data_IF_918336706113
#
_entry.id   IF_918336706113
#
_cell.length_a   1.000
_cell.length_b   1.000
_cell.length_c   1.000
_cell.angle_alpha   90.00
_cell.angle_beta   90.00
_cell.angle_gamma   90.00
#
_symmetry.space_group_name_H-M   'P 1'
#
loop_
_entity.id
_entity.type
_entity.pdbx_description
1 polymer ?
#
# COMPACT_ATOMS: atom_id res chain seq x y z
N UNK A 1 -2.90 -13.48 -3.50
CA UNK A 1 -1.23 -13.69 -2.71
C UNK A 1 -0.45 -12.56 -2.82
N UNK A 2 -0.56 -11.60 -3.89
CA UNK A 2 0.20 -10.36 -4.90
C UNK A 2 -0.25 -9.15 -3.76
N UNK A 3 -1.76 -9.11 -3.91
CA UNK A 3 -2.23 -7.74 -2.92
C UNK A 3 -2.09 -8.29 -1.65
N UNK A 4 -1.68 -8.91 -0.45
CA UNK A 4 -1.59 -9.48 0.73
C UNK A 4 -0.13 -8.99 1.24
N UNK A 5 0.59 -10.26 0.54
CA UNK A 5 1.94 -10.39 0.71
C UNK A 5 3.01 -9.06 -0.04
N UNK A 6 3.19 -8.85 -1.15
CA UNK A 6 3.28 -8.00 -2.43
C UNK A 6 2.70 -6.44 -2.27
N UNK A 7 1.77 -6.26 -1.55
CA UNK A 7 1.06 -5.21 -1.18
C UNK A 7 1.30 -4.68 -0.07
N UNK A 8 0.30 -5.22 1.07
CA UNK A 8 0.15 -5.03 2.18
C UNK A 8 1.24 -5.62 3.52
N UNK A 9 1.39 -6.93 3.33
CA UNK A 9 2.77 -7.23 4.48
C UNK A 9 3.97 -7.08 4.22
N UNK A 10 4.68 -7.46 3.11
CA UNK A 10 5.74 -7.45 2.69
C UNK A 10 6.26 -5.86 3.21
N UNK A 11 6.01 -4.76 2.71
CA UNK A 11 6.61 -3.63 3.10
C UNK A 11 6.90 -3.07 5.01
N UNK A 12 6.11 -4.31 6.00
CA UNK A 12 6.31 -4.06 7.41
C UNK A 12 7.67 -4.54 7.79
N UNK A 13 8.66 -3.52 8.33
CA UNK A 13 10.09 -4.19 7.82
C UNK A 13 10.70 -5.12 8.76
N UNK A 14 10.36 -4.75 9.99
CA UNK A 14 10.81 -5.70 11.30
C UNK A 14 9.88 -7.29 11.40
N UNK A 15 9.16 -7.37 10.53
CA UNK A 15 8.44 -8.63 10.41
C UNK A 15 9.07 -9.80 9.05
N UNK A 16 8.98 -11.16 10.19
CA UNK A 16 9.35 -12.09 8.59
C UNK A 16 8.77 -12.98 7.94
N UNK A 17 8.22 -12.43 6.60
CA UNK A 17 7.16 -12.87 5.78
C UNK A 17 7.21 -14.03 4.87
N UNK A 18 6.88 -15.39 5.49
CA UNK A 18 7.23 -16.52 4.27
C UNK A 18 6.25 -16.34 3.31
N UNK A 19 6.51 -16.67 2.63
CA UNK A 19 5.88 -16.75 1.25
C UNK A 19 5.85 -18.77 1.43
N UNK A 20 4.77 -19.31 1.46
CA UNK A 20 4.66 -20.31 2.12
C UNK A 20 3.50 -21.43 0.46
N UNK A 21 4.47 -21.60 0.26
CA UNK A 21 4.05 -22.44 -1.29
C UNK A 21 5.40 -23.01 -1.55
N UNK A 22 5.50 -23.30 -3.48
CA UNK A 22 6.81 -24.07 -4.00
C UNK A 22 7.75 -22.37 -3.98
N UNK A 23 8.17 -22.41 -4.53
CA UNK A 23 9.65 -21.22 -4.52
C UNK A 23 9.14 -20.02 -5.47
N UNK A 24 8.49 -20.21 -6.40
CA UNK A 24 7.76 -19.19 -7.45
C UNK A 24 7.40 -17.90 -7.20
N UNK A 25 6.29 -17.65 -6.02
CA UNK A 25 5.53 -16.55 -5.95
C UNK A 25 6.22 -16.01 -5.22
N UNK A 26 7.37 -16.08 -4.10
CA UNK A 26 7.96 -15.45 -3.67
C UNK A 26 9.38 -14.98 -4.32
N UNK A 27 9.48 -16.02 -4.94
CA UNK A 27 11.08 -15.22 -5.88
C UNK A 27 10.41 -14.44 -7.31
N UNK A 28 9.16 -14.42 -7.73
CA UNK A 28 8.62 -13.06 -8.76
C UNK A 28 8.47 -11.82 -7.90
N UNK A 29 8.20 -12.05 -6.58
CA UNK A 29 7.68 -10.71 -6.13
C UNK A 29 9.34 -10.30 -5.30
N UNK A 30 10.49 -10.76 -5.20
CA UNK A 30 11.34 -10.85 -4.32
C UNK A 30 11.94 -8.84 -4.75
N UNK A 31 11.87 -8.17 -4.05
CA UNK A 31 12.42 -6.63 -4.33
C UNK A 31 11.67 -6.10 -5.65
N UNK A 32 10.56 -6.96 -6.40
CA UNK A 32 9.95 -6.36 -7.50
C UNK A 32 8.93 -4.98 -7.54
N UNK A 33 8.69 -4.63 -6.06
CA UNK A 33 7.82 -3.62 -5.58
C UNK A 33 9.00 -2.68 -4.82
N UNK A 34 9.32 -1.39 -4.79
CA UNK A 34 10.06 -0.47 -4.24
C UNK A 34 9.81 0.03 -2.95
N UNK A 35 8.97 -0.46 -2.38
CA UNK A 35 8.22 0.08 -1.35
C UNK A 35 9.43 -0.34 0.17
N UNK A 36 10.27 1.34 0.17
CA UNK A 36 11.14 1.95 0.79
C UNK A 36 11.24 1.98 2.06
N UNK A 37 12.38 1.62 2.91
CA UNK A 37 12.48 1.00 4.47
C UNK A 37 13.86 1.55 5.44
N UNK A 38 14.25 2.17 6.14
CA UNK A 38 15.05 2.00 6.95
C UNK A 38 15.64 1.01 7.45
N UNK A 39 15.98 0.36 7.59
CA UNK A 39 17.00 -0.69 8.26
C UNK A 39 18.51 -2.23 8.35
N UNK A 40 18.58 -2.40 8.94
CA UNK A 40 19.60 -3.28 8.57
C UNK A 40 18.86 -4.25 8.06
N UNK A 41 19.19 -5.18 6.51
CA UNK A 41 18.62 -5.88 6.39
C UNK A 41 19.26 -7.43 6.34
N UNK A 42 18.51 -8.34 6.80
CA UNK A 42 18.99 -10.08 7.57
C UNK A 42 19.46 -9.69 9.06
N UNK A 43 19.12 -8.63 9.74
CA UNK A 43 19.65 -8.34 10.95
C UNK A 43 17.95 -7.72 11.66
N UNK A 44 17.77 -7.15 11.60
CA UNK A 44 16.61 -6.11 12.44
C UNK A 44 15.00 -5.82 11.19
N UNK A 45 15.52 -5.74 10.08
CA UNK A 45 14.85 -5.48 8.76
C UNK A 45 14.79 -6.48 7.94
N UNK A 46 13.55 -6.79 7.08
CA UNK A 46 13.31 -8.11 6.25
C UNK A 46 12.81 -8.01 4.95
N UNK A 47 12.29 -6.95 4.77
CA UNK A 47 11.62 -6.65 3.72
C UNK A 47 12.35 -7.45 2.00
N UNK A 48 13.38 -6.95 1.82
CA UNK A 48 14.07 -7.43 0.41
C UNK A 48 14.60 -8.44 0.68
N UNK A 49 14.10 -9.90 1.53
CA UNK A 49 14.49 -11.07 1.82
C UNK A 49 13.66 -11.94 1.35
N UNK A 50 13.74 -13.27 0.70
CA UNK A 50 12.68 -14.12 0.28
C UNK A 50 12.92 -15.15 1.08
N UNK A 51 11.86 -15.44 1.98
CA UNK A 51 11.31 -16.25 3.29
C UNK A 51 10.16 -17.52 2.26
N UNK A 52 10.82 -18.53 2.04
CA UNK A 52 9.80 -19.68 1.29
C UNK A 52 10.06 -21.09 2.20
N UNK A 53 9.05 -21.32 2.32
CA UNK A 53 8.87 -23.04 2.41
C UNK A 53 9.05 -23.78 1.61
N UNK A 54 9.24 -23.51 0.17
CA UNK A 54 9.90 -24.32 -0.52
C UNK A 54 9.06 -25.61 -1.27
N UNK A 55 7.57 -25.77 -1.31
CA UNK A 55 7.38 -27.21 -1.43
C UNK A 55 7.85 -27.96 -2.49
N UNK A 56 7.84 -29.25 -2.35
CA UNK A 56 8.16 -30.19 -2.91
C UNK A 56 7.23 -31.06 -2.88
N UNK A 57 7.32 -32.11 -3.92
CA UNK A 57 6.00 -32.98 -4.39
C UNK A 57 5.49 -33.40 -2.95
N UNK A 58 6.36 -34.05 -1.98
CA UNK A 58 6.32 -34.39 -1.02
C UNK A 58 5.53 -33.59 0.03
N UNK A 59 5.87 -32.57 0.19
CA UNK A 59 4.63 -31.30 0.68
C UNK A 59 3.27 -31.08 0.40
N UNK A 60 2.96 -31.48 -0.72
CA UNK A 60 2.22 -31.43 -1.46
C UNK A 60 1.19 -32.77 -1.02
N UNK A 61 1.86 -33.84 -1.43
CA UNK A 61 1.10 -35.48 -0.90
C UNK A 61 0.77 -35.56 0.62
N UNK A 62 1.76 -34.95 1.18
CA UNK A 62 1.51 -35.14 2.50
C UNK A 62 1.14 -34.07 3.92
N UNK A 63 1.23 -32.75 3.10
CA UNK A 63 1.04 -31.42 3.95
C UNK A 63 2.48 -31.31 4.45
N UNK A 64 2.23 -29.73 4.11
CA UNK A 64 3.22 -28.84 4.70
C UNK A 64 2.94 -28.69 6.53
N UNK A 65 2.61 -27.88 6.96
CA UNK A 65 2.18 -28.14 8.80
C UNK A 65 2.92 -28.39 9.26
N UNK A 66 3.83 -29.63 9.30
CA UNK A 66 5.31 -30.15 9.81
C UNK A 66 6.22 -29.27 9.73
N UNK A 67 6.48 -29.22 8.03
CA UNK A 67 7.56 -28.37 7.67
C UNK A 67 7.96 -26.88 8.09
N UNK A 68 6.04 -26.21 8.10
CA UNK A 68 6.37 -25.14 8.62
C UNK A 68 6.76 -25.13 9.80
N UNK A 69 6.05 -25.58 11.05
CA UNK A 69 6.44 -26.06 12.13
C UNK A 69 8.44 -25.79 12.29
N UNK A 70 8.91 -26.58 11.60
CA UNK A 70 10.36 -26.44 11.85
C UNK A 70 10.95 -25.19 11.01
N UNK A 71 10.02 -24.71 9.79
CA UNK A 71 10.74 -23.40 9.33
C UNK A 71 10.52 -22.20 10.30
N UNK A 72 9.52 -22.29 11.02
CA UNK A 72 9.21 -21.34 12.27
C UNK A 72 10.03 -21.42 13.48
N UNK A 73 10.93 -22.28 13.74
CA UNK A 73 11.93 -22.91 14.23
C UNK A 73 13.28 -22.28 13.97
N UNK A 74 13.73 -22.56 12.79
CA UNK A 74 14.52 -22.02 11.99
C UNK A 74 14.90 -20.09 12.22
N UNK A 75 13.48 -19.83 11.65
CA UNK A 75 13.81 -18.48 11.35
C UNK A 75 13.88 -18.24 13.06
N UNK A 76 13.44 -18.34 14.23
CA UNK A 76 13.83 -17.95 15.61
C UNK A 76 15.40 -17.97 15.99
N UNK A 77 15.76 -19.13 15.35
CA UNK A 77 17.27 -19.02 15.79
C UNK A 77 18.37 -18.49 14.56
N UNK A 78 17.41 -18.61 13.57
CA UNK A 78 18.55 -17.46 12.69
C UNK A 78 18.15 -15.66 12.49
N UNK A 79 17.05 -15.70 12.96
CA UNK A 79 16.71 -13.79 12.77
C UNK A 79 16.15 -13.77 13.75
N UNK A 80 16.86 -14.01 15.21
CA UNK A 80 15.91 -13.90 16.45
C UNK A 80 15.83 -12.41 17.14
N UNK A 81 15.51 -11.13 16.12
CA UNK A 81 15.51 -10.25 15.98
C UNK A 81 14.18 -9.59 15.27
N UNK A 82 13.68 -10.51 14.54
CA UNK A 82 12.50 -10.81 13.76
C UNK A 82 11.51 -10.13 15.14
N UNK A 83 10.75 -9.17 15.08
CA UNK A 83 9.45 -8.94 15.68
C UNK A 83 8.04 -9.42 15.62
N UNK A 84 7.97 -10.41 14.39
CA UNK A 84 7.00 -11.33 14.29
C UNK A 84 7.18 -12.03 13.06
N UNK A 85 5.80 -12.76 12.74
CA UNK A 85 6.09 -13.77 11.73
C UNK A 85 5.04 -13.71 10.76
N UNK A 86 4.79 -13.51 9.43
CA UNK A 86 3.53 -13.99 8.44
C UNK A 86 3.65 -14.96 8.12
N UNK A 87 2.53 -15.82 7.75
CA UNK A 87 2.23 -17.14 6.74
C UNK A 87 1.77 -16.68 5.40
N UNK A 88 2.06 -16.19 4.16
CA UNK A 88 1.39 -16.16 3.56
C UNK A 88 1.52 -16.80 2.30
N UNK A 89 -0.14 -17.38 2.62
CA UNK A 89 -0.02 -18.63 1.94
C UNK A 89 -0.42 -18.90 0.13
N UNK A 90 0.31 -19.61 -0.29
CA UNK A 90 0.18 -19.90 -1.74
C UNK A 90 -0.56 -20.59 -2.04
N UNK A 91 -1.19 -21.04 -3.56
CA UNK A 91 -2.25 -21.62 -4.18
C UNK A 91 -2.43 -23.03 -3.42
N UNK A 92 -1.33 -23.90 -3.11
CA UNK A 92 -1.12 -25.20 -2.69
C UNK A 92 -1.79 -25.37 -1.14
N UNK A 93 -1.67 -24.26 -0.83
CA UNK A 93 -1.93 -24.41 0.55
C UNK A 93 -3.56 -24.59 1.32
N UNK A 94 -4.85 -23.60 0.89
CA UNK A 94 -5.77 -24.27 1.10
C UNK A 94 -6.32 -24.85 0.19
N UNK A 95 -5.98 -26.07 -1.44
CA UNK A 95 -6.10 -26.65 -2.11
C UNK A 95 -5.81 -28.75 -1.29
N UNK A 96 -4.47 -28.23 -0.54
CA UNK A 96 -4.37 -29.54 0.62
C UNK A 96 -5.42 -29.66 1.70
N UNK A 97 -5.47 -28.48 2.44
CA UNK A 97 -6.12 -28.23 3.70
C UNK A 97 -5.23 -28.27 5.08
N UNK A 98 -3.73 -27.58 4.39
CA UNK A 98 -2.91 -27.45 5.44
C UNK A 98 -3.54 -26.65 6.50
N UNK A 99 -3.41 -26.76 7.86
CA UNK A 99 -4.02 -25.57 9.20
C UNK A 99 -2.80 -24.82 9.57
N UNK A 100 -2.52 -23.36 8.97
CA UNK A 100 -1.61 -22.42 9.06
C UNK A 100 -2.28 -22.17 10.46
N UNK A 101 -3.46 -21.80 11.52
CA UNK A 101 -4.23 -21.14 11.60
C UNK A 101 -3.54 -21.73 13.30
N UNK A 102 -3.70 -23.24 13.21
CA UNK A 102 -3.44 -24.24 14.27
C UNK A 102 -2.06 -24.14 14.35
N UNK A 103 -1.21 -24.31 13.58
CA UNK A 103 0.31 -24.04 13.28
C UNK A 103 0.53 -22.64 13.85
N UNK A 104 -0.18 -21.32 13.45
CA UNK A 104 0.39 -20.30 14.45
C UNK A 104 0.04 -20.29 15.52
N UNK A 105 -1.09 -20.36 15.75
CA UNK A 105 -1.35 -20.20 17.45
C UNK A 105 -0.85 -21.02 18.43
N UNK A 106 -0.26 -22.43 17.78
CA UNK A 106 0.58 -23.38 18.65
C UNK A 106 2.34 -22.50 18.71
N UNK A 107 2.77 -22.03 18.00
CA UNK A 107 3.88 -21.88 17.68
C UNK A 107 4.04 -20.31 18.91
N UNK A 108 3.06 -19.81 18.11
CA UNK A 108 2.52 -18.28 19.07
C UNK A 108 3.09 -18.75 20.34
N UNK A 109 2.21 -19.55 21.30
CA UNK A 109 2.45 -19.88 22.40
C UNK A 109 3.89 -20.28 22.83
N UNK A 110 4.15 -21.40 21.98
CA UNK A 110 5.51 -21.85 22.15
C UNK A 110 7.09 -20.68 22.75
N UNK A 111 6.71 -19.70 21.54
CA UNK A 111 7.66 -18.42 21.42
C UNK A 111 7.36 -17.61 22.55
N UNK A 112 6.22 -17.81 23.88
CA UNK A 112 6.44 -16.86 24.64
C UNK A 112 4.91 -15.70 24.55
N UNK A 113 4.25 -15.60 23.40
CA UNK A 113 3.27 -15.04 22.64
C UNK A 113 3.81 -14.49 21.67
N UNK A 114 4.67 -14.77 20.65
CA UNK A 114 5.01 -13.74 19.80
C UNK A 114 3.81 -13.74 18.68
N UNK A 115 4.18 -12.82 17.76
CA UNK A 115 3.23 -11.93 17.06
C UNK A 115 3.01 -13.35 15.58
N UNK A 116 2.15 -14.50 15.39
CA UNK A 116 2.57 -15.46 13.82
C UNK A 116 1.11 -15.19 13.36
N UNK A 117 0.91 -14.36 12.25
CA UNK A 117 -0.08 -14.37 11.23
C UNK A 117 -0.27 -15.15 10.52
N UNK A 118 -0.91 -16.17 10.38
CA UNK A 118 -1.33 -16.42 9.45
C UNK A 118 -2.41 -15.92 8.17
N UNK A 119 -2.03 -15.91 6.88
CA UNK A 119 -2.88 -15.36 6.05
C UNK A 119 -3.22 -16.19 4.58
N UNK A 120 -4.41 -16.50 4.86
CA UNK A 120 -5.36 -16.61 3.85
C UNK A 120 -5.26 -16.18 2.14
N UNK A 121 -4.60 -16.07 2.05
CA UNK A 121 -4.07 -15.20 0.17
C UNK A 121 -3.60 -15.98 -0.47
N UNK A 122 -4.57 -16.98 -0.45
CA UNK A 122 -4.23 -18.49 -1.77
C UNK A 122 -4.43 -17.81 -3.32
N UNK A 123 -3.92 -17.78 -4.21
CA UNK A 123 -4.15 -16.77 -5.68
C UNK A 123 -5.25 -17.44 -6.02
N UNK A 124 -5.71 -18.49 -6.07
CA UNK A 124 -7.43 -18.69 -6.52
C UNK A 124 -7.88 -17.88 -5.62
N UNK A 125 -8.11 -17.34 -4.74
CA UNK A 125 -9.76 -16.69 -4.49
C UNK A 125 -9.56 -15.09 -4.79
N UNK A 126 -10.92 -14.65 -4.64
CA UNK A 126 -11.18 -13.57 -5.67
C UNK A 126 -11.11 -13.35 -7.02
N UNK A 127 -10.70 -12.35 -7.77
CA UNK A 127 -10.69 -12.20 -8.86
C UNK A 127 -9.19 -11.29 -9.55
N UNK A 128 -8.58 -10.74 -8.38
CA UNK A 128 -7.77 -9.70 -8.47
C UNK A 128 -6.88 -9.30 -7.10
N UNK A 129 -6.02 -8.80 -7.23
CA UNK A 129 -4.77 -8.05 -5.94
C UNK A 129 -6.10 -7.28 -4.51
N UNK A 130 -7.63 -7.18 -5.24
CA UNK A 130 -8.08 -6.35 -4.55
C UNK A 130 -8.82 -7.07 -3.23
N UNK A 131 -9.01 -8.57 -3.44
CA UNK A 131 -9.33 -9.68 -1.83
C UNK A 131 -8.39 -9.83 -1.31
N UNK A 132 -6.82 -9.89 -1.92
CA UNK A 132 -5.95 -9.91 -1.01
C UNK A 132 -5.13 -8.64 -0.39
N UNK A 133 -5.80 -7.35 -0.59
CA UNK A 133 -5.51 -6.69 0.42
C UNK A 133 -7.41 -7.08 1.22
N UNK A 134 -7.64 -7.42 1.25
CA UNK A 134 -9.08 -7.12 2.57
C UNK A 134 -8.70 -8.26 3.37
N UNK A 135 -8.25 -9.32 2.44
CA UNK A 135 -7.82 -10.56 3.46
C UNK A 135 -6.61 -10.42 4.49
N UNK A 136 -5.87 -9.36 3.94
CA UNK A 136 -4.48 -8.57 4.54
C UNK A 136 -4.94 -7.91 5.79
N UNK A 137 -5.39 -6.65 5.30
CA UNK A 137 -6.63 -6.22 6.49
C UNK A 137 -7.43 -7.16 7.61
N UNK A 138 -8.06 -7.54 7.09
CA UNK A 138 -8.50 -9.11 8.52
C UNK A 138 -7.83 -9.86 8.84
N UNK A 139 -6.66 -10.02 8.38
CA UNK A 139 -5.54 -10.76 9.44
C UNK A 139 -5.13 -9.56 10.48
N UNK A 140 -4.74 -8.72 10.02
CA UNK A 140 -4.13 -7.57 11.09
C UNK A 140 -5.51 -7.26 12.23
N UNK A 141 -6.32 -6.93 11.68
CA UNK A 141 -7.48 -7.15 12.40
C UNK A 141 -7.70 -8.06 13.52
N UNK A 142 -7.33 -9.12 13.23
CA UNK A 142 -8.18 -10.69 13.90
C UNK A 142 -6.33 -10.71 14.83
N UNK A 143 -5.28 -10.44 14.26
CA UNK A 143 -4.10 -11.49 14.79
C UNK A 143 -3.19 -10.29 15.13
N UNK A 144 -3.45 -8.64 14.70
CA UNK A 144 -2.45 -8.00 15.50
C UNK A 144 -3.51 -7.41 16.59
N UNK A 145 -4.54 -6.26 16.33
CA UNK A 145 -5.48 -6.00 17.23
C UNK A 145 -6.15 -6.83 18.32
N UNK A 146 -6.56 -8.49 17.45
CA UNK A 146 -7.31 -8.85 18.46
C UNK A 146 -6.12 -9.27 19.83
N UNK A 147 -5.13 -9.00 19.88
CA UNK A 147 -4.13 -9.35 20.83
C UNK A 147 -3.74 -8.41 21.43
N UNK A 148 -4.34 -6.92 21.15
CA UNK A 148 -4.20 -5.97 22.00
C UNK A 148 -5.78 -5.72 22.97
N UNK A 149 -6.28 -6.72 22.92
CA UNK A 149 -7.39 -6.23 24.19
C UNK A 149 -7.05 -6.62 25.87
N UNK A 150 -6.59 -5.78 25.89
CA UNK A 150 -6.10 -5.59 27.27
C UNK A 150 -5.55 -4.19 27.77
N UNK A 151 -6.08 -3.51 28.97
CA UNK A 151 -5.38 -2.18 29.37
C UNK A 151 -3.70 -1.96 29.34
N UNK A 152 -2.99 -2.43 28.23
CA UNK A 152 -1.76 -2.07 28.23
C UNK A 152 -1.67 -0.50 28.18
N UNK A 153 -1.04 -0.23 28.88
CA UNK A 153 -0.64 1.75 28.58
C UNK A 153 0.27 1.84 27.42
N UNK A 154 -0.26 2.58 26.27
CA UNK A 154 0.44 2.70 25.18
C UNK A 154 1.55 2.93 25.62
N UNK A 155 2.57 2.50 24.93
CA UNK A 155 4.40 2.34 25.38
C UNK A 155 5.05 4.06 24.93
N UNK A 156 4.23 5.09 23.92
CA UNK A 156 4.33 6.54 24.25
C UNK A 156 3.01 7.33 24.81
N UNK A 157 3.80 8.61 25.21
CA UNK A 157 2.28 9.34 25.62
C UNK A 157 1.62 9.83 24.40
N UNK A 158 0.32 9.69 24.48
CA UNK A 158 -0.75 10.20 23.30
C UNK A 158 -0.82 11.60 23.75
N UNK A 159 -0.45 12.44 22.46
CA UNK A 159 -1.40 13.53 22.04
C UNK A 159 -2.29 13.98 21.59
N UNK A 160 -3.21 14.67 21.48
CA UNK A 160 -3.96 15.36 20.39
C UNK A 160 -3.80 15.55 19.41
N UNK A 161 -2.85 15.22 18.70
CA UNK A 161 -1.82 16.08 17.19
C UNK A 161 -1.77 14.69 16.47
N UNK A 162 -1.99 12.91 17.42
CA UNK A 162 -1.58 11.96 16.85
C UNK A 162 -2.13 11.43 15.56
N UNK A 163 -1.69 11.03 14.19
CA UNK A 163 -1.98 10.41 13.39
C UNK A 163 -1.61 9.78 12.74
N UNK A 164 -2.09 8.82 12.04
CA UNK A 164 -1.63 7.61 11.21
C UNK A 164 -1.72 7.62 9.72
N UNK A 165 -0.50 7.39 8.96
CA UNK A 165 -0.93 7.51 7.43
C UNK A 165 -1.29 6.37 7.06
N UNK A 166 -2.22 5.77 6.42
CA UNK A 166 -3.07 4.94 6.26
C UNK A 166 -3.04 4.20 4.26
N UNK A 167 -2.53 3.09 4.02
CA UNK A 167 -2.50 2.66 2.37
C UNK A 167 -1.76 3.87 1.62
N UNK A 168 -0.22 4.35 2.41
CA UNK A 168 0.86 4.69 1.78
C UNK A 168 2.02 3.76 2.02
N UNK A 169 2.29 2.83 1.10
CA UNK A 169 3.12 2.12 0.79
C UNK A 169 5.18 2.55 0.19
N UNK A 170 4.97 3.82 0.56
CA UNK A 170 6.63 4.33 0.73
C UNK A 170 7.00 3.94 -0.97
N UNK A 171 6.86 4.06 -2.02
CA UNK A 171 7.15 3.77 -2.96
C UNK A 171 8.22 4.91 -3.64
N UNK A 172 9.42 4.29 -3.46
CA UNK A 172 10.72 4.88 -3.35
C UNK A 172 10.85 6.61 -3.00
N UNK A 173 10.16 6.57 -1.46
CA UNK A 173 10.13 7.87 -0.53
C UNK A 173 8.93 7.96 -0.41
N UNK A 174 7.78 8.13 -1.03
CA UNK A 174 6.78 8.65 -1.29
C UNK A 174 6.07 8.84 0.44
N UNK A 175 5.88 7.78 1.35
CA UNK A 175 5.80 8.19 2.58
C UNK A 175 6.52 9.30 3.16
N UNK A 176 7.71 9.19 3.23
CA UNK A 176 8.55 9.86 3.90
C UNK A 176 8.02 11.30 3.39
N UNK A 177 8.11 11.60 2.13
CA UNK A 177 8.29 13.11 1.62
C UNK A 177 6.33 13.70 2.09
N UNK A 178 5.39 12.81 2.70
CA UNK A 178 4.37 13.15 2.75
C UNK A 178 4.19 13.46 4.63
N UNK A 179 5.05 12.39 5.29
CA UNK A 179 5.19 12.47 6.94
C UNK A 179 5.66 13.61 6.92
N UNK A 180 6.52 14.12 6.36
CA UNK A 180 7.57 15.49 6.82
C UNK A 180 6.54 16.39 6.56
N UNK A 181 5.66 17.04 5.40
CA UNK A 181 4.55 18.07 5.24
C UNK A 181 3.54 17.45 6.64
N UNK A 182 3.36 16.69 6.92
CA UNK A 182 2.41 16.37 8.22
C UNK A 182 2.94 16.92 10.00
N UNK A 183 4.73 16.54 9.62
CA UNK A 183 5.41 16.67 10.50
C UNK A 183 5.30 18.25 10.79
N UNK A 184 5.66 18.91 10.01
CA UNK A 184 5.54 20.46 9.76
C UNK A 184 4.35 21.05 9.90
N UNK A 185 3.42 20.78 9.09
CA UNK A 185 2.15 20.94 9.88
C UNK A 185 1.88 21.09 11.60
N UNK A 186 2.91 20.46 12.33
CA UNK A 186 3.01 19.60 13.61
C UNK A 186 1.91 18.89 14.05
N UNK A 187 1.64 18.02 13.24
CA UNK A 187 1.13 16.70 13.79
C UNK A 187 2.20 15.82 14.00
N UNK A 188 2.04 14.68 14.98
CA UNK A 188 3.01 13.69 14.98
C UNK A 188 2.46 12.46 14.65
N UNK A 189 3.32 12.02 13.39
CA UNK A 189 2.90 10.82 12.78
C UNK A 189 3.24 9.35 13.49
N UNK A 190 2.08 8.52 14.16
CA UNK A 190 2.58 7.53 15.03
C UNK A 190 2.50 6.19 14.18
N UNK A 191 2.26 6.17 12.82
CA UNK A 191 2.17 5.09 12.20
C UNK A 191 2.05 5.51 10.53
N UNK A 192 2.67 4.28 9.98
CA UNK A 192 3.12 4.57 8.25
C UNK A 192 2.42 2.76 7.92
N UNK A 193 1.29 3.05 6.87
CA UNK A 193 0.45 1.44 6.87
C UNK A 193 0.51 1.86 5.12
N UNK A 194 1.57 0.80 5.09
CA UNK A 194 3.18 0.21 5.43
C UNK A 194 3.98 0.03 5.37
N UNK A 195 4.65 1.17 3.89
CA UNK A 195 5.86 1.52 3.53
C UNK A 195 6.82 1.64 4.90
N UNK A 196 8.05 1.73 4.78
CA UNK A 196 8.58 1.77 6.17
C UNK A 196 8.62 1.46 7.83
N UNK A 197 6.82 0.83 7.31
CA UNK A 197 6.06 0.03 9.35
C UNK A 197 6.69 -0.61 9.64
N UNK A 198 6.87 -0.39 10.79
CA UNK A 198 6.80 -1.28 11.86
C UNK A 198 5.67 -2.38 12.57
N UNK A 199 5.80 -3.12 12.84
CA UNK A 199 4.97 -4.03 13.95
C UNK A 199 4.27 -3.11 14.91
N UNK A 200 5.28 -2.09 15.79
CA UNK A 200 4.91 -1.63 17.11
C UNK A 200 4.66 -0.16 16.21
N UNK A 201 4.39 -0.15 15.16
CA UNK A 201 3.50 0.94 15.10
C UNK A 201 2.15 0.62 14.31
N UNK A 202 1.81 -0.45 13.99
CA UNK A 202 0.77 -1.20 13.65
C UNK A 202 -0.37 -1.02 15.04
N UNK A 203 0.28 -1.90 16.07
CA UNK A 203 0.20 -2.05 17.29
C UNK A 203 -0.29 -0.43 17.89
N UNK A 204 0.30 0.53 17.73
CA UNK A 204 0.32 2.16 18.04
C UNK A 204 -1.25 2.51 17.85
N UNK A 205 -1.20 2.14 16.34
CA UNK A 205 -2.34 2.50 15.69
C UNK A 205 -3.82 3.05 16.51
N UNK A 206 -4.04 2.18 16.97
CA UNK A 206 -5.56 2.47 17.76
C UNK A 206 -5.60 3.86 18.68
N UNK A 207 -4.47 3.94 18.80
CA UNK A 207 -4.01 5.45 20.17
C UNK A 207 -4.36 6.80 18.81
N UNK A 208 -4.26 6.37 17.97
CA UNK A 208 -4.39 7.87 16.94
C UNK A 208 -5.43 8.54 17.01
N UNK A 209 -5.44 9.90 16.62
CA UNK A 209 -6.79 10.97 16.83
C UNK A 209 -7.30 10.85 15.21
N UNK A 210 -6.83 10.70 14.11
CA UNK A 210 -7.43 10.26 12.86
C UNK A 210 -6.35 9.68 12.15
N UNK A 211 -7.17 8.63 11.30
CA UNK A 211 -6.43 8.10 10.51
C UNK A 211 -6.48 8.65 8.85
N UNK A 212 -5.05 8.93 8.46
CA UNK A 212 -5.38 9.91 7.11
C UNK A 212 -5.30 8.79 6.30
N UNK A 213 -6.06 8.60 5.44
CA UNK A 213 -5.79 7.67 4.54
C UNK A 213 -5.73 7.95 2.77
N UNK A 214 -4.89 7.25 2.11
CA UNK A 214 -4.26 7.64 1.28
C UNK A 214 -4.97 7.05 -0.12
N UNK A 215 -4.56 5.38 0.07
CA UNK A 215 -4.94 4.13 -0.68
C UNK A 215 -6.36 3.79 -0.47
N UNK A 216 -7.39 4.53 -0.25
CA UNK A 216 -9.00 4.03 -0.01
C UNK A 216 -8.92 2.65 -0.20
N UNK A 217 -8.48 1.97 -1.58
CA UNK A 217 -8.96 0.72 -2.39
C UNK A 217 -8.31 -0.19 -1.28
N UNK A 218 -7.29 -0.23 -0.87
CA UNK A 218 -6.63 -1.03 -0.18
C UNK A 218 -6.44 -1.59 1.02
N UNK A 219 -7.18 -0.59 1.92
CA UNK A 219 -6.89 0.33 3.59
C UNK A 219 -8.19 0.87 4.19
N UNK A 220 -9.44 1.13 2.79
CA UNK A 220 -10.63 1.68 3.80
C UNK A 220 -11.00 0.50 4.42
N UNK A 221 -10.88 -0.55 4.74
CA UNK A 221 -11.33 -1.98 5.41
C UNK A 221 -10.93 -1.63 6.90
N UNK A 222 -9.76 -1.64 6.99
CA UNK A 222 -9.15 -1.42 8.05
C UNK A 222 -9.65 -0.06 9.21
N UNK A 223 -9.31 1.10 7.84
CA UNK A 223 -10.25 2.58 8.46
C UNK A 223 -11.29 2.53 9.02
N UNK A 224 -12.54 1.36 8.60
CA UNK A 224 -13.77 1.59 8.68
C UNK A 224 -13.74 0.31 10.26
N UNK A 225 -12.79 -0.21 10.25
CA UNK A 225 -12.67 -1.08 11.37
C UNK A 225 -12.89 -0.23 12.77
N UNK A 226 -11.46 0.40 12.27
CA UNK A 226 -10.80 1.57 13.33
C UNK A 226 -11.86 2.09 13.97
N UNK A 227 -12.75 3.12 13.08
CA UNK A 227 -13.59 4.02 13.21
C UNK A 227 -14.82 3.26 14.54
N UNK A 228 -15.05 2.05 13.91
CA UNK A 228 -16.70 1.35 14.15
C UNK A 228 -15.65 1.10 15.99
N UNK A 229 -14.53 0.01 16.19
CA UNK A 229 -14.42 -0.42 16.92
C UNK A 229 -13.53 0.67 17.97
N UNK A 230 -12.52 1.39 17.60
CA UNK A 230 -12.05 2.65 18.47
C UNK A 230 -12.25 3.91 18.32
N UNK A 231 -13.30 4.16 17.45
CA UNK A 231 -13.96 6.06 17.50
C UNK A 231 -12.78 6.31 16.84
N UNK A 232 -12.27 6.05 15.71
CA UNK A 232 -10.93 6.89 14.98
C UNK A 232 -11.14 7.37 13.86
N UNK A 233 -11.31 8.44 13.49
CA UNK A 233 -11.98 9.09 12.64
C UNK A 233 -11.60 8.76 11.37
N UNK A 234 -11.68 8.55 10.11
CA UNK A 234 -10.44 8.33 9.03
C UNK A 234 -11.25 9.79 8.19
N UNK A 235 -10.43 10.27 7.05
CA UNK A 235 -10.11 10.78 5.57
C UNK A 235 -9.45 10.70 5.07
N UNK A 236 -10.29 10.63 3.47
CA UNK A 236 -9.42 10.33 2.33
C UNK A 236 -8.29 12.25 2.11
N UNK A 237 -7.60 11.57 1.54
CA UNK A 237 -6.17 12.19 1.06
C UNK A 237 -5.59 11.90 -0.73
N UNK A 238 -4.97 13.35 -1.03
CA UNK A 238 -4.09 13.08 -2.01
C UNK A 238 -2.86 13.91 -1.98
N UNK A 239 -1.62 13.56 -1.87
CA UNK A 239 -0.52 14.14 -1.95
C UNK A 239 -0.21 14.05 -3.36
N UNK A 240 -0.78 14.07 -4.82
CA UNK A 240 -0.15 14.08 -6.04
C UNK A 240 -0.26 15.36 -6.64
N UNK A 241 0.74 16.20 -6.74
CA UNK A 241 0.34 17.71 -7.16
C UNK A 241 0.43 18.81 -6.17
N UNK A 242 1.14 20.14 -6.32
CA UNK A 242 0.75 20.86 -5.18
C UNK A 242 -1.06 21.22 -5.01
N UNK A 243 -1.23 21.66 -5.98
CA UNK A 243 -2.69 22.37 -5.76
C UNK A 243 -3.35 20.71 -5.22
N UNK A 244 -3.31 19.35 -5.05
CA UNK A 244 -4.42 18.21 -4.07
C UNK A 244 -3.75 18.57 -2.72
N UNK A 245 -1.91 18.53 -2.99
CA UNK A 245 -1.03 18.54 -1.72
C UNK A 245 -1.23 19.58 -0.77
N UNK A 246 -1.92 20.80 -1.19
CA UNK A 246 -2.44 22.24 -0.67
C UNK A 246 -4.17 21.77 -0.39
N UNK A 247 -5.20 21.49 -0.94
CA UNK A 247 -6.33 20.84 -0.63
C UNK A 247 -6.62 20.08 0.77
N UNK A 248 -5.52 18.68 0.37
CA UNK A 248 -5.40 17.73 1.46
C UNK A 248 -4.55 18.53 3.00
N UNK A 249 -3.97 19.04 2.71
CA UNK A 249 -3.36 19.75 4.14
C UNK A 249 -4.24 20.44 5.02
N UNK A 250 -4.98 21.27 4.32
CA UNK A 250 -5.72 22.41 4.60
C UNK A 250 -7.47 21.40 5.39
N UNK A 251 -7.76 20.29 4.45
CA UNK A 251 -8.65 19.20 5.22
C UNK A 251 -8.04 18.58 6.14
N UNK A 252 -7.08 17.73 5.99
CA UNK A 252 -6.86 17.25 7.51
C UNK A 252 -6.59 17.98 8.77
N UNK A 253 -5.78 19.62 8.40
CA UNK A 253 -6.29 20.22 9.40
C UNK A 253 -7.40 20.95 9.81
N UNK A 254 -8.68 20.88 9.49
CA UNK A 254 -9.95 21.25 9.55
C UNK A 254 -10.13 20.23 10.90
N UNK A 255 -9.67 18.76 10.88
CA UNK A 255 -9.76 17.76 11.98
C UNK A 255 -9.28 18.56 13.31
N UNK A 256 -8.85 19.27 13.35
CA UNK A 256 -7.43 19.83 14.83
C UNK A 256 -7.46 21.47 14.73
N UNK A 257 -7.78 22.09 15.92
CA UNK A 257 -7.42 22.91 16.26
C UNK A 257 -6.39 24.36 15.69
N UNK A 258 -6.33 25.68 15.73
CA UNK A 258 -5.91 26.72 14.75
C UNK A 258 -4.94 26.56 14.90
N UNK A 259 -4.20 26.22 15.94
CA UNK A 259 -2.04 25.95 15.43
C UNK A 259 -1.82 25.16 14.60
N UNK A 260 -2.88 23.84 14.32
CA UNK A 260 -2.39 23.33 13.26
C UNK A 260 -2.93 23.57 11.71
N UNK A 261 -4.33 24.48 11.62
CA UNK A 261 -4.41 25.10 10.38
C UNK A 261 -3.80 25.79 10.56
N UNK A 262 -3.27 26.66 11.03
CA UNK A 262 -1.80 27.83 10.51
C UNK A 262 -0.81 27.42 10.15
N UNK A 263 -0.69 25.68 10.99
CA UNK A 263 0.41 25.09 10.47
C UNK A 263 0.42 24.23 9.20
N UNK A 264 -0.57 24.54 8.25
CA UNK A 264 -1.22 23.78 7.18
C UNK A 264 -1.01 25.16 6.36
N UNK A 265 -0.93 26.56 6.49
CA UNK A 265 -0.89 27.49 5.88
C UNK A 265 0.27 27.73 5.56
N UNK A 266 0.98 27.46 6.74
CA UNK A 266 2.65 28.19 7.09
C UNK A 266 3.47 26.82 5.91
N UNK A 267 3.27 25.80 6.40
CA UNK A 267 3.66 24.86 4.90
C UNK A 267 3.46 25.31 3.46
N UNK A 268 2.16 25.12 3.37
CA UNK A 268 1.95 25.47 1.73
C UNK A 268 2.63 26.97 1.84
N UNK A 269 2.65 28.10 2.07
CA UNK A 269 3.56 28.95 1.95
C UNK A 269 5.29 28.61 1.93
N UNK A 270 5.45 28.29 2.54
CA UNK A 270 6.81 27.63 2.89
C UNK A 270 7.51 26.78 1.38
N UNK A 271 6.38 25.89 0.94
CA UNK A 271 6.72 25.02 -0.32
C UNK A 271 6.63 25.85 -1.97
N UNK A 272 5.44 26.92 -1.50
CA UNK A 272 4.98 27.98 -2.58
C UNK A 272 6.08 28.29 -3.68
N UNK A 273 7.04 28.77 -3.64
CA UNK A 273 8.59 28.93 -4.25
C UNK A 273 9.28 27.75 -4.91
N UNK A 274 9.17 26.99 -4.38
CA UNK A 274 9.59 25.25 -5.00
C UNK A 274 8.75 25.08 -5.85
N UNK A 275 7.35 25.21 -5.68
CA UNK A 275 6.71 24.66 -6.76
C UNK A 275 6.10 25.76 -8.32
N UNK A 276 6.20 26.82 -7.66
CA UNK A 276 6.71 28.31 -8.76
C UNK A 276 7.88 27.61 -9.42
N UNK A 277 8.66 27.24 -8.81
CA UNK A 277 9.72 26.86 -9.44
C UNK A 277 9.79 26.11 -10.88
N UNK A 278 9.49 24.73 -10.40
CA UNK A 278 8.95 23.15 -10.93
C UNK A 278 7.79 23.87 -12.24
N UNK A 279 7.01 24.01 -11.61
CA UNK A 279 5.71 24.77 -12.74
C UNK A 279 6.48 25.93 -13.96
N UNK A 280 6.89 26.74 -13.51
CA UNK A 280 7.66 27.47 -14.45
C UNK A 280 8.64 26.83 -15.35
N UNK A 281 9.24 25.83 -15.08
CA UNK A 281 10.20 25.57 -16.22
C UNK A 281 9.27 24.07 -16.73
N UNK A 282 9.07 22.87 -16.15
CA UNK A 282 8.28 21.87 -16.89
C UNK A 282 6.93 22.55 -17.53
N UNK A 283 5.90 22.64 -17.13
CA UNK A 283 4.34 23.45 -17.66
C UNK A 283 4.42 23.46 -19.02
N UNK A 284 5.56 24.76 -19.06
CA UNK A 284 5.41 24.93 -20.81
C UNK A 284 6.30 24.29 -21.73
N UNK A 285 6.80 23.09 -21.26
CA UNK A 285 7.20 21.96 -21.94
C UNK A 285 6.20 21.02 -22.11
N UNK A 286 4.83 20.86 -21.12
CA UNK A 286 4.24 19.92 -21.89
C UNK A 286 2.50 20.36 -21.47
N UNK A 287 1.98 21.70 -21.35
CA UNK A 287 1.07 22.04 -22.08
C UNK A 287 0.73 21.26 -23.62
N UNK A 288 -0.88 21.32 -22.61
CA UNK A 288 -1.76 20.85 -24.01
C UNK A 288 -1.21 19.10 -24.60
N UNK A 289 -0.23 18.43 -23.46
CA UNK A 289 0.26 17.03 -23.76
C UNK A 289 -1.23 16.37 -23.36
N UNK A 290 -1.31 15.46 -23.89
CA UNK A 290 -2.27 14.27 -23.17
C UNK A 290 -2.07 13.19 -23.16
N UNK A 291 -2.46 12.50 -22.19
CA UNK A 291 -2.34 11.44 -21.16
C UNK A 291 -3.44 10.28 -20.94
N UNK A 292 -2.71 9.02 -21.32
CA UNK A 292 -3.58 7.35 -21.46
C UNK A 292 -2.72 6.45 -19.68
N UNK A 293 -4.06 6.72 -19.17
CA UNK A 293 -3.38 5.69 -17.63
C UNK A 293 -4.34 4.58 -17.36
N UNK A 294 -3.14 3.65 -17.31
CA UNK A 294 -3.82 1.74 -16.14
C UNK A 294 -2.82 1.54 -15.46
N UNK A 295 -3.30 1.56 -14.20
CA UNK A 295 -2.67 0.71 -13.28
C UNK A 295 -3.63 0.02 -12.09
N UNK A 296 -3.13 -0.05 -10.82
CA UNK A 296 -4.14 -0.81 -10.01
C UNK A 296 -5.24 -0.31 -9.58
N UNK A 297 -5.52 0.57 -8.07
CA UNK A 297 -6.90 0.79 -7.93
C UNK A 297 -6.61 2.25 -7.06
N UNK A 298 -5.62 2.87 -7.34
CA UNK A 298 -5.75 4.26 -6.79
C UNK A 298 -5.49 5.08 -7.52
N UNK A 299 -4.08 5.00 -7.82
CA UNK A 299 -2.77 6.23 -8.95
C UNK A 299 -3.69 6.36 -10.27
N UNK A 300 -4.57 5.76 -11.17
CA UNK A 300 -5.66 5.83 -12.24
C UNK A 300 -6.12 7.25 -11.72
N UNK A 301 -7.22 7.27 -10.58
CA UNK A 301 -7.45 9.19 -10.67
C UNK A 301 -6.74 9.62 -9.70
N UNK A 302 -5.86 9.45 -9.01
CA UNK A 302 -4.93 10.51 -7.88
C UNK A 302 -4.23 11.30 -8.31
N UNK A 303 -3.11 10.84 -9.51
CA UNK A 303 -2.28 11.35 -10.36
C UNK A 303 -2.66 12.55 -11.66
N UNK A 304 -4.24 12.54 -11.46
CA UNK A 304 -4.92 13.36 -12.51
C UNK A 304 -4.25 14.70 -12.23
N UNK A 305 -4.50 15.47 -11.48
CA UNK A 305 -4.27 17.02 -10.42
C UNK A 305 -2.67 17.27 -10.71
N UNK A 306 -1.85 15.99 -10.69
CA UNK A 306 -0.30 16.50 -11.04
C UNK A 306 -0.18 16.07 -12.20
N UNK A 307 -0.86 15.42 -13.32
CA UNK A 307 -0.87 16.31 -14.74
C UNK A 307 -1.75 17.53 -14.98
N UNK A 308 -2.36 17.80 -14.37
CA UNK A 308 -3.37 19.27 -15.00
C UNK A 308 -2.12 20.40 -14.14
N UNK A 309 -2.06 20.22 -13.24
CA UNK A 309 -0.33 21.30 -12.44
C UNK A 309 0.69 21.42 -13.71
N UNK A 310 0.36 20.72 -14.61
CA UNK A 310 1.90 21.06 -15.57
C UNK A 310 1.09 20.88 -16.82
N UNK A 311 -0.09 21.35 -16.73
CA UNK A 311 -0.50 21.20 -18.17
C UNK A 311 -1.21 21.07 -19.10
N UNK A 312 -0.84 19.11 -18.43
CA UNK A 312 -1.56 18.25 -19.27
C UNK A 312 -2.91 17.70 -19.06
N UNK A 313 -3.23 17.00 -20.13
CA UNK A 313 -4.90 16.33 -19.86
C UNK A 313 -4.78 15.22 -20.23
N UNK A 314 -5.36 14.02 -19.08
CA UNK A 314 -5.92 13.00 -18.77
C UNK A 314 -7.37 12.32 -19.81
N UNK A 315 -6.97 11.93 -20.84
CA UNK A 315 -8.00 11.92 -21.92
C UNK A 315 -8.42 10.00 -21.76
N UNK A 316 -7.31 9.38 -21.16
CA UNK A 316 -8.32 8.09 -20.89
C UNK A 316 -6.95 7.51 -19.27
N UNK A 317 -8.15 6.45 -18.79
CA UNK A 317 -7.97 6.29 -17.40
C UNK A 317 -8.60 4.90 -17.17
N UNK A 318 -7.82 4.22 -16.31
CA UNK A 318 -8.51 2.66 -16.12
C UNK A 318 -8.08 2.12 -14.75
N UNK A 319 -8.49 1.19 -14.60
CA UNK A 319 -7.68 0.36 -13.17
C UNK A 319 -8.24 -1.25 -13.39
N UNK A 320 -6.58 -1.65 -13.33
CA UNK A 320 -6.75 -3.13 -12.92
C UNK A 320 -8.10 -3.90 -12.10
N UNK A 321 -8.31 -3.47 -10.76
CA UNK A 321 -9.06 -3.72 -9.91
C UNK A 321 -10.20 -2.97 -8.75
N UNK A 322 -10.41 -1.60 -10.27
CA UNK A 322 -11.15 -0.51 -9.23
C UNK A 322 -12.38 -1.42 -8.75
N UNK A 323 -13.21 -0.92 -7.99
CA UNK A 323 -14.45 -1.25 -7.60
C UNK A 323 -15.64 -0.38 -7.74
N UNK A 324 -16.57 -0.19 -7.72
CA UNK A 324 -17.67 1.23 -8.15
C UNK A 324 -17.24 2.08 -7.61
N UNK A 325 -16.89 2.05 -6.30
CA UNK A 325 -16.89 3.02 -5.10
C UNK A 325 -15.42 3.94 -5.21
N UNK A 326 -14.58 3.61 -6.81
CA UNK A 326 -13.56 3.84 -7.04
C UNK A 326 -13.43 4.78 -8.35
N UNK A 327 -14.53 3.85 -9.33
CA UNK A 327 -15.42 4.65 -10.25
C UNK A 327 -16.11 5.71 -10.04
N UNK A 328 -16.91 5.88 -9.32
CA UNK A 328 -17.71 6.63 -8.53
C UNK A 328 -16.68 8.49 -8.21
N UNK A 329 -16.03 7.69 -7.78
CA UNK A 329 -15.00 8.99 -7.30
C UNK A 329 -14.04 9.53 -8.62
N UNK A 330 -13.97 8.78 -9.38
CA UNK A 330 -13.20 8.82 -10.42
C UNK A 330 -13.89 9.95 -11.46
N UNK A 331 -15.15 9.40 -11.76
CA UNK A 331 -16.14 10.12 -12.77
C UNK A 331 -16.79 11.67 -12.12
N UNK A 332 -16.88 11.48 -10.68
CA UNK A 332 -17.32 13.07 -10.33
C UNK A 332 -16.79 13.73 -9.86
N UNK A 333 -15.22 13.40 -9.92
CA UNK A 333 -14.42 14.37 -9.15
C UNK A 333 -12.37 14.74 -9.70
N UNK A 334 -12.91 13.68 -11.13
CA UNK A 334 -11.17 13.64 -11.77
C UNK A 334 -11.36 13.80 -12.96
N UNK A 335 -12.11 13.12 -13.65
CA UNK A 335 -12.06 13.21 -15.27
C UNK A 335 -12.91 14.50 -15.50
N UNK A 336 -12.92 14.53 -17.04
CA UNK A 336 -13.80 15.35 -17.59
C UNK A 336 -14.92 14.53 -18.50
N UNK A 337 -15.88 15.16 -18.58
CA UNK A 337 -16.71 14.70 -19.52
C UNK A 337 -15.84 13.90 -20.94
N UNK A 338 -16.70 12.93 -21.67
CA UNK A 338 -15.84 11.80 -22.62
C UNK A 338 -14.49 11.78 -23.03
N UNK A 339 -14.30 11.54 -21.49
CA UNK A 339 -12.76 11.05 -21.18
C UNK A 339 -12.92 9.21 -20.65
N UNK A 340 -12.26 8.62 -22.24
CA UNK A 340 -12.41 7.02 -21.65
C UNK A 340 -11.87 6.36 -20.11
N UNK A 341 -13.17 5.74 -20.13
CA UNK A 341 -12.56 5.08 -18.79
C UNK A 341 -12.89 3.22 -19.02
N UNK A 342 -11.75 2.10 -18.73
CA UNK A 342 -11.59 1.27 -18.59
C UNK A 342 -11.49 0.23 -17.53
N UNK A 343 -11.76 -0.70 -17.01
CA UNK A 343 -11.72 -1.84 -15.95
C UNK A 343 -11.32 -3.12 -16.42
N UNK A 344 -10.38 -3.26 -16.00
CA UNK A 344 -9.73 -4.74 -16.24
C UNK A 344 -9.40 -4.46 -17.93
N UNK A 345 -8.48 -3.46 -18.60
CA UNK A 345 -8.31 -3.57 -20.39
C UNK A 345 -7.20 -4.75 -20.35
N UNK A 346 -7.85 -5.20 -21.53
CA UNK A 346 -7.05 -6.57 -22.00
C UNK A 346 -5.63 -5.57 -23.15
N UNK A 347 -4.61 -6.69 -23.20
CA UNK A 347 -3.86 -6.08 -24.18
C UNK A 347 -4.36 -5.61 -25.45
N UNK A 348 -5.06 -6.02 -25.86
CA UNK A 348 -5.50 -5.66 -27.64
C UNK A 348 -6.30 -4.82 -26.92
N UNK A 349 -7.33 -4.25 -26.32
CA UNK A 349 -7.96 -2.91 -25.93
C UNK A 349 -7.18 -1.74 -25.95
N UNK A 350 -6.08 -2.21 -25.00
CA UNK A 350 -5.11 -1.00 -24.84
C UNK A 350 -4.53 -0.49 -25.87
N UNK A 351 -4.00 -1.50 -26.92
CA UNK A 351 -3.18 -1.33 -27.79
C UNK A 351 -4.21 -0.50 -28.73
N UNK A 352 -5.18 -0.71 -29.27
CA UNK A 352 -6.70 -0.42 -29.78
C UNK A 352 -6.68 0.56 -29.66
N UNK A 353 -6.60 1.39 -28.42
CA UNK A 353 -7.09 2.84 -27.75
C UNK A 353 -5.91 3.67 -27.84
N UNK A 354 -4.94 3.19 -27.42
CA UNK A 354 -3.63 3.98 -27.82
C UNK A 354 -3.18 4.48 -29.23
N UNK A 355 -3.47 3.42 -30.16
CA UNK A 355 -3.38 3.61 -31.72
C UNK A 355 -4.50 4.65 -32.24
N UNK A 356 -5.76 4.35 -31.40
CA UNK A 356 -6.93 5.53 -32.46
C UNK A 356 -6.93 6.48 -31.62
N UNK A 357 -6.47 6.86 -30.24
CA UNK A 357 -6.54 8.70 -29.47
C UNK A 357 -4.89 9.06 -29.94
N UNK A 358 -3.99 8.24 -30.08
CA UNK A 358 -2.74 8.96 -30.48
C UNK A 358 -2.11 9.98 -28.60
N UNK A 359 -2.16 9.05 -27.58
CA UNK A 359 -2.01 9.89 -26.60
C UNK A 359 -0.24 10.66 -26.63
N UNK A 360 0.11 12.07 -25.99
CA UNK A 360 1.57 12.07 -25.86
C UNK A 360 2.34 11.58 -25.21
N UNK A 361 1.68 11.21 -23.65
CA UNK A 361 2.43 10.00 -22.82
C UNK A 361 1.07 8.75 -22.81
N UNK A 362 1.97 7.84 -22.58
CA UNK A 362 1.28 6.68 -21.21
C UNK A 362 1.96 6.97 -19.93
N UNK A 363 0.67 6.32 -18.78
CA UNK A 363 1.40 5.96 -17.70
C UNK A 363 0.98 4.55 -17.40
N UNK A 364 1.35 3.40 -16.95
CA UNK A 364 0.99 1.99 -16.99
C UNK A 364 2.36 1.22 -16.21
N UNK A 365 2.03 -0.13 -16.00
CA UNK A 365 2.83 -1.13 -15.97
C UNK A 365 4.00 -1.36 -16.49
N UNK A 366 4.93 -2.44 -15.72
CA UNK A 366 6.06 -2.90 -16.62
C UNK A 366 5.82 -3.71 -17.76
N UNK A 367 5.08 -4.75 -17.43
CA UNK A 367 4.07 -5.62 -18.53
C UNK A 367 3.61 -4.52 -19.98
N UNK A 368 2.90 -3.37 -19.99
CA UNK A 368 2.60 -2.64 -20.70
C UNK A 368 3.91 -1.47 -21.36
N UNK A 369 5.02 -1.52 -20.48
CA UNK A 369 5.85 -0.62 -21.00
C UNK A 369 6.51 -0.34 -22.49
N UNK A 370 7.25 -1.95 -22.90
CA UNK A 370 8.05 -1.84 -24.10
C UNK A 370 7.22 -1.94 -25.06
N UNK A 371 5.59 -2.02 -24.75
CA UNK A 371 4.87 -2.55 -26.28
C UNK A 371 4.51 -1.38 -26.89
N UNK A 372 4.50 0.02 -25.74
CA UNK A 372 3.96 1.48 -26.42
C UNK A 372 5.54 1.92 -26.39
N UNK A 373 6.53 2.11 -25.73
CA UNK A 373 7.91 2.48 -26.74
C UNK A 373 7.89 1.64 -27.60
N UNK A 374 7.83 0.74 -28.39
CA UNK A 374 7.87 -0.19 -30.08
C UNK A 374 6.99 0.93 -30.89
N UNK A 375 5.80 1.36 -30.23
CA UNK A 375 4.74 1.90 -30.98
C UNK A 375 5.55 3.44 -31.38
N UNK A 376 6.62 4.28 -30.43
CA UNK A 376 6.85 5.52 -30.84
C UNK A 376 6.06 6.50 -29.47
N UNK A 377 5.18 5.53 -28.44
CA UNK A 377 4.73 6.99 -27.62
C UNK A 377 5.76 6.50 -26.26
N UNK A 378 5.56 8.24 -25.92
CA UNK A 378 6.83 8.55 -24.69
C UNK A 378 5.75 7.17 -23.83
N UNK A 379 7.04 6.51 -22.89
CA UNK A 379 6.18 5.84 -21.53
C UNK A 379 6.27 5.63 -20.12
N UNK A 380 5.92 5.93 -19.01
CA UNK A 380 6.00 6.42 -17.32
C UNK A 380 5.47 5.03 -16.75
N UNK A 381 6.41 4.76 -15.99
CA UNK A 381 6.02 3.82 -15.42
C UNK A 381 5.25 4.36 -13.65
N UNK A 382 4.36 3.90 -13.62
CA UNK A 382 3.40 4.87 -12.59
C UNK A 382 2.63 3.67 -11.32
N UNK A 383 3.65 2.43 -11.28
CA UNK A 383 3.17 1.51 -10.06
C UNK A 383 3.80 1.88 -8.72
#
# INVERSE_FOLDING_TARGET
>A
YAGSKGVVWGPIKDMVHISHGPVGCGQYSWGSRRNYYVGTTGIDSFVTLQFTSDFQEKDIVFGGDKKLVKILDEIQELFPLNNGITIQSECPIGLIGDDIEAVSRAKSKEYGGKTIVPVRCEGFRGVSQSLGHHIANDAVRDWIFGHLEGDGKPKFEPTPYDVAIIGDYNIGGDAWSSRILLEEMGLRVIAQWSGDGSLAELEATPKAKLNILHCYRSMNYISRHMEEKFGIPWCEYNFFGPLKIAESLRKIAGYFDDKIKEGAERVIEKYQPLVNAVIAKYRPRLEGKTVMLYVGGLRPRHVIGAYEDLGMEVIGTGYEFGHNDDYQRTAQHYVKDSTLIYDDVNGYEFERFVEKLQPDLVGSGIKEKYVFQKMGVPFRQMH
#
